data_IF_868364672821
#
_entry.id   IF_868364672821
#
_cell.length_a   1.000
_cell.length_b   1.000
_cell.length_c   1.000
_cell.angle_alpha   90.00
_cell.angle_beta   90.00
_cell.angle_gamma   90.00
#
_symmetry.space_group_name_H-M   'P 1'
#
loop_
_entity.id
_entity.type
_entity.pdbx_description
1 polymer ?
#
# COMPACT_ATOMS: atom_id res chain seq x y z
N UNK A 1 -3.72 -3.76 -6.10
CA UNK A 1 -4.04 -4.84 -5.11
C UNK A 1 -4.75 -5.78 -5.86
N UNK A 2 -5.32 -5.80 -7.03
CA UNK A 2 -5.49 -7.53 -7.56
C UNK A 2 -4.73 -8.32 -7.67
N UNK A 3 -3.29 -8.07 -7.66
CA UNK A 3 -2.65 -9.75 -7.62
C UNK A 3 -2.82 -10.16 -5.96
N UNK A 4 -3.15 -8.92 -4.91
CA UNK A 4 -2.94 -9.60 -3.36
C UNK A 4 -4.62 -10.23 -3.34
N UNK A 5 -5.55 -9.29 -3.93
CA UNK A 5 -6.94 -10.26 -3.77
C UNK A 5 -7.38 -11.20 -4.31
N UNK A 6 -6.34 -11.41 -5.31
CA UNK A 6 -6.27 -13.21 -5.96
C UNK A 6 -5.99 -14.22 -5.44
N UNK A 7 -4.93 -13.81 -4.37
CA UNK A 7 -4.46 -14.90 -4.04
C UNK A 7 -5.47 -14.97 -2.23
N UNK A 8 -5.72 -13.73 -1.91
CA UNK A 8 -5.80 -13.76 -0.33
C UNK A 8 -7.11 -13.96 -0.29
N UNK A 9 -8.06 -13.46 -0.96
CA UNK A 9 -10.06 -13.75 -0.94
C UNK A 9 -10.39 -12.91 0.40
N UNK A 10 -10.92 -13.04 1.28
CA UNK A 10 -11.76 -12.64 2.47
C UNK A 10 -10.11 -11.89 3.27
N UNK A 11 -9.14 -12.50 3.01
CA UNK A 11 -7.75 -12.14 4.02
C UNK A 11 -7.74 -10.77 3.53
N UNK A 12 -7.73 -9.74 2.22
CA UNK A 12 -7.22 -8.76 1.98
C UNK A 12 -7.78 -7.51 2.83
N UNK A 13 -8.40 -7.70 3.69
CA UNK A 13 -9.09 -6.66 4.61
C UNK A 13 -7.78 -5.87 5.35
N UNK A 14 -6.90 -7.57 5.72
CA UNK A 14 -5.63 -7.56 6.70
C UNK A 14 -4.51 -6.80 5.87
N UNK A 15 -4.77 -6.71 4.63
CA UNK A 15 -3.26 -6.75 3.73
C UNK A 15 -2.84 -5.25 3.90
N UNK A 16 -1.43 -4.53 4.05
CA UNK A 16 -0.95 -3.48 3.89
C UNK A 16 -2.08 -2.54 4.71
N UNK A 17 -2.28 -2.96 6.10
CA UNK A 17 -2.57 -1.96 6.77
C UNK A 17 -2.25 -1.33 7.65
N UNK A 18 -1.57 -0.25 6.65
CA UNK A 18 -0.77 1.33 6.98
C UNK A 18 -1.18 1.91 8.37
N UNK A 19 -1.95 1.92 8.25
CA UNK A 19 -3.18 3.17 9.05
C UNK A 19 -2.95 2.99 10.18
N UNK A 20 -3.51 1.76 10.43
CA UNK A 20 -3.91 0.55 11.89
C UNK A 20 -2.36 0.61 12.26
N UNK A 21 -1.54 0.34 11.69
CA UNK A 21 -0.21 0.14 12.47
C UNK A 21 0.61 1.12 12.91
N UNK A 22 0.21 2.42 11.98
CA UNK A 22 0.77 3.71 12.35
C UNK A 22 -0.40 4.18 13.74
N UNK A 23 -1.13 4.01 13.53
CA UNK A 23 -2.14 4.29 14.90
C UNK A 23 -1.34 3.90 16.26
N UNK A 24 -1.30 2.27 16.26
CA UNK A 24 -0.84 1.54 17.45
C UNK A 24 0.35 1.61 17.61
N UNK A 25 1.25 2.75 16.67
CA UNK A 25 2.84 2.81 16.49
C UNK A 25 3.26 3.38 17.57
N UNK A 26 3.72 3.26 19.04
CA UNK A 26 4.23 4.62 20.11
C UNK A 26 4.81 5.31 19.92
N UNK A 27 5.19 5.27 18.95
CA UNK A 27 6.36 6.13 18.39
C UNK A 27 5.35 7.23 17.11
N UNK A 28 4.53 7.21 16.96
CA UNK A 28 3.79 7.57 15.64
C UNK A 28 4.50 7.58 14.18
N UNK A 29 5.38 6.73 14.32
CA UNK A 29 6.12 6.11 13.09
C UNK A 29 6.18 4.72 12.63
N UNK A 30 6.09 4.40 11.26
CA UNK A 30 5.31 3.66 10.52
C UNK A 30 6.76 3.48 9.13
N UNK A 31 7.57 2.71 9.66
CA UNK A 31 8.87 2.85 8.76
C UNK A 31 8.35 2.29 7.33
N UNK A 32 9.05 2.72 5.87
CA UNK A 32 9.06 2.17 4.71
C UNK A 32 10.39 1.63 4.13
N UNK A 33 10.09 1.09 3.22
CA UNK A 33 11.18 0.88 2.05
C UNK A 33 10.77 0.17 0.62
N UNK A 34 11.14 0.17 -0.44
CA UNK A 34 11.00 -0.43 -1.95
C UNK A 34 10.79 -1.35 -2.10
N UNK A 35 12.06 -2.37 -0.88
CA UNK A 35 12.18 -3.89 -1.49
C UNK A 35 13.08 -3.66 -2.66
N UNK A 36 13.47 -2.56 -3.33
CA UNK A 36 14.17 -2.66 -4.32
C UNK A 36 15.31 -4.22 -3.74
N UNK A 37 15.94 -4.47 -5.28
CA UNK A 37 15.26 -3.65 -6.58
C UNK A 37 14.05 -4.84 -7.24
N UNK A 38 13.16 -5.10 -6.47
CA UNK A 38 12.12 -5.84 -6.63
C UNK A 38 10.74 -4.31 -7.01
N UNK A 39 11.02 -3.18 -6.57
CA UNK A 39 10.31 -2.39 -6.58
C UNK A 39 11.57 -0.94 -7.08
N UNK A 40 10.88 0.29 -7.28
CA UNK A 40 11.24 1.42 -7.82
C UNK A 40 12.32 2.24 -6.49
N UNK A 41 13.20 2.62 -6.73
CA UNK A 41 14.32 3.11 -5.73
C UNK A 41 13.58 4.19 -5.67
N UNK A 42 12.44 5.06 -6.37
CA UNK A 42 12.40 7.02 -5.61
C UNK A 42 10.94 6.35 -4.63
N UNK A 43 11.56 6.68 -3.38
CA UNK A 43 10.66 6.59 -2.04
C UNK A 43 9.29 7.29 -2.51
N UNK A 44 8.94 8.66 -3.61
CA UNK A 44 7.75 9.07 -3.66
C UNK A 44 6.75 8.03 -4.37
N UNK A 45 7.27 7.16 -5.04
CA UNK A 45 6.26 5.77 -5.15
C UNK A 45 5.72 5.06 -4.45
N UNK A 46 6.49 4.56 -3.14
CA UNK A 46 6.05 4.10 -1.99
C UNK A 46 4.81 4.93 -1.00
N UNK A 47 5.18 6.54 -1.01
CA UNK A 47 4.07 7.53 -0.31
C UNK A 47 3.21 7.71 -1.21
N UNK A 48 2.81 7.63 -2.64
CA UNK A 48 2.18 7.89 -3.55
C UNK A 48 1.17 6.23 -3.64
N UNK A 49 1.53 5.14 -4.08
CA UNK A 49 0.52 4.00 -3.30
C UNK A 49 0.51 3.90 -1.89
N UNK A 50 1.07 4.30 -0.88
CA UNK A 50 0.56 4.19 0.40
C UNK A 50 -0.75 5.22 0.76
N UNK A 51 -0.69 6.13 0.42
CA UNK A 51 -1.87 7.78 0.36
C UNK A 51 -2.89 7.11 -0.47
N UNK A 52 -3.04 7.03 -2.12
CA UNK A 52 -3.57 6.89 -2.72
C UNK A 52 -4.26 5.74 -3.05
N UNK A 53 -3.23 4.53 -2.48
CA UNK A 53 -3.72 3.00 -3.25
C UNK A 53 -4.20 2.65 -4.46
N UNK A 54 -3.35 3.63 -5.17
CA UNK A 54 -3.45 3.32 -6.80
C UNK A 54 -2.33 3.24 -7.31
N UNK A 55 -1.91 2.49 -8.58
CA UNK A 55 -1.02 2.65 -9.50
C UNK A 55 -0.38 3.31 -10.02
N UNK A 56 0.53 3.77 -10.85
CA UNK A 56 1.02 4.79 -11.29
C UNK A 56 0.47 5.51 -12.92
N UNK A 57 -0.55 4.19 -13.15
CA UNK A 57 -1.74 4.65 -14.35
C UNK A 57 -3.07 5.25 -13.66
N UNK A 58 -3.02 5.47 -12.20
CA UNK A 58 -4.42 6.33 -11.48
C UNK A 58 -5.17 4.85 -11.63
N UNK A 59 -5.14 3.71 -11.17
CA UNK A 59 -6.05 2.70 -11.43
C UNK A 59 -5.91 1.54 -10.13
N UNK A 60 -7.30 1.56 -9.87
CA UNK A 60 -7.57 0.69 -8.63
C UNK A 60 -8.12 -0.30 -8.88
N UNK A 61 -8.47 -1.19 -8.47
CA UNK A 61 -9.61 -2.76 -8.32
C UNK A 61 -10.90 -1.64 -7.62
N UNK A 62 -10.39 -0.71 -6.75
CA UNK A 62 -11.77 -0.12 -5.94
C UNK A 62 -12.35 1.07 -6.86
N UNK A 63 -11.79 1.41 -8.19
CA UNK A 63 -11.74 2.61 -8.11
C UNK A 63 -11.23 3.52 -8.79
N UNK A 64 -11.38 4.99 -9.15
CA UNK A 64 -10.19 6.22 -9.10
C UNK A 64 -10.35 6.80 -7.87
N UNK A 65 -10.65 6.53 -7.33
CA UNK A 65 -10.51 6.80 -5.84
C UNK A 65 -9.41 6.69 -4.97
N UNK A 66 -9.11 5.18 -5.55
CA UNK A 66 -8.64 4.16 -4.70
C UNK A 66 -9.39 3.58 -3.64
N UNK A 67 -8.31 2.48 -2.25
CA UNK A 67 -9.02 1.94 -1.29
C UNK A 67 -9.54 2.56 -0.11
#
# INVERSE_FOLDING_TARGET
>A
MWYAERRLGRRIEGAFAYQTLLQNSLKGVLPFGSDFPVEGVNPLLGFYAATTRLSLEGISPHGPGGW
#
